data_IF_699802501376
#
_entry.id   IF_699802501376
#
_cell.length_a   1.000
_cell.length_b   1.000
_cell.length_c   1.000
_cell.angle_alpha   90.00
_cell.angle_beta   90.00
_cell.angle_gamma   90.00
#
_symmetry.space_group_name_H-M   'P 1'
#
loop_
_entity.id
_entity.type
_entity.pdbx_description
1 polymer ?
#
# COMPACT_ATOMS: atom_id res chain seq x y z
N UNK A 1 8.25 -4.60 -11.25
CA UNK A 1 7.57 -4.36 -10.29
C UNK A 1 7.03 -3.30 -10.78
N UNK A 2 7.17 -2.26 -11.68
CA UNK A 2 7.31 -1.52 -12.11
C UNK A 2 6.89 -0.93 -13.80
N UNK A 3 5.85 -0.41 -14.11
CA UNK A 3 6.16 -0.62 -15.80
C UNK A 3 7.26 -0.03 -16.30
N UNK A 4 7.13 -0.42 -17.59
CA UNK A 4 8.43 0.22 -18.21
C UNK A 4 9.10 1.52 -18.78
N UNK A 5 7.43 2.24 -18.90
CA UNK A 5 7.51 3.57 -19.45
C UNK A 5 7.79 4.72 -18.28
N UNK A 6 7.04 3.90 -16.88
CA UNK A 6 6.95 4.71 -16.16
C UNK A 6 9.10 4.65 -15.22
N UNK A 7 9.06 3.44 -15.20
CA UNK A 7 10.93 3.75 -15.02
C UNK A 7 11.47 4.28 -15.88
N UNK A 8 11.39 4.44 -16.82
CA UNK A 8 12.55 5.72 -17.51
C UNK A 8 11.78 6.26 -17.22
N UNK A 9 10.56 7.03 -16.83
CA UNK A 9 10.46 8.50 -16.95
C UNK A 9 10.80 8.78 -15.05
N UNK A 10 11.16 7.70 -14.48
CA UNK A 10 11.35 8.24 -13.30
C UNK A 10 12.94 8.24 -13.07
N UNK A 11 13.95 7.68 -13.99
CA UNK A 11 15.29 7.65 -14.41
C UNK A 11 15.60 9.08 -14.47
N UNK A 12 14.84 9.41 -16.10
CA UNK A 12 14.99 10.38 -16.37
C UNK A 12 15.16 12.51 -15.24
N UNK A 13 13.69 11.56 -14.46
CA UNK A 13 13.29 12.24 -13.79
C UNK A 13 14.15 12.44 -12.16
N UNK A 14 15.38 11.76 -12.32
CA UNK A 14 16.14 11.51 -11.10
C UNK A 14 14.72 11.37 -9.48
N UNK A 15 13.77 10.77 -9.63
CA UNK A 15 13.24 10.41 -9.03
C UNK A 15 12.97 9.03 -8.17
N UNK A 16 14.13 8.36 -8.55
CA UNK A 16 14.40 6.78 -8.02
C UNK A 16 14.66 6.53 -6.39
N UNK A 17 14.11 5.97 -5.47
CA UNK A 17 14.23 5.72 -4.42
C UNK A 17 15.81 5.43 -3.44
N UNK A 18 16.35 5.12 -3.16
CA UNK A 18 17.68 4.29 -2.61
C UNK A 18 17.45 2.62 -2.52
N UNK A 19 15.90 2.64 -2.51
CA UNK A 19 15.03 1.55 -2.42
C UNK A 19 15.01 0.75 -3.53
N UNK A 20 15.56 1.46 -4.14
CA UNK A 20 15.15 1.02 -5.80
C UNK A 20 16.80 0.83 -6.67
N UNK A 21 17.90 1.15 -6.20
CA UNK A 21 19.16 1.03 -6.80
C UNK A 21 19.95 -0.06 -5.89
N UNK A 22 21.13 0.13 -6.25
CA UNK A 22 22.03 -0.77 -5.94
C UNK A 22 22.95 0.07 -4.84
N UNK A 23 23.96 -0.60 -4.09
CA UNK A 23 24.28 -0.02 -3.27
C UNK A 23 25.11 1.24 -3.86
N UNK A 24 25.86 0.92 -5.44
CA UNK A 24 26.82 1.90 -6.19
C UNK A 24 26.24 3.26 -6.65
N UNK A 25 24.69 3.02 -6.17
CA UNK A 25 23.61 4.35 -6.22
C UNK A 25 22.70 4.06 -7.81
N UNK A 26 23.95 2.88 -9.08
CA UNK A 26 22.46 2.69 -9.82
C UNK A 26 21.84 1.92 -9.85
N UNK A 27 20.89 2.29 -10.81
CA UNK A 27 19.31 1.43 -10.86
C UNK A 27 19.23 -0.01 -11.01
N UNK A 28 18.33 -0.31 -10.17
CA UNK A 28 18.22 -2.16 -9.89
C UNK A 28 16.96 -2.10 -10.47
N UNK A 29 16.55 -2.20 -12.11
CA UNK A 29 15.06 -2.41 -12.91
C UNK A 29 14.30 -3.34 -12.08
N UNK A 30 14.58 -4.53 -11.76
CA UNK A 30 13.85 -5.66 -10.52
C UNK A 30 13.28 -5.24 -9.53
N UNK A 31 14.26 -3.87 -8.80
CA UNK A 31 13.87 -3.61 -7.54
C UNK A 31 12.46 -2.75 -7.66
N UNK A 32 12.54 -1.81 -8.78
CA UNK A 32 11.71 -0.26 -9.41
C UNK A 32 10.60 -0.95 -8.99
N UNK A 33 9.55 -0.22 -8.16
CA UNK A 33 8.26 -0.47 -7.78
C UNK A 33 7.63 0.71 -8.58
N UNK A 34 6.29 0.77 -8.99
CA UNK A 34 5.56 0.88 -9.49
C UNK A 34 5.02 2.81 -8.54
N UNK A 35 4.97 4.01 -8.80
CA UNK A 35 4.87 4.81 -7.58
C UNK A 35 3.24 5.76 -7.59
N UNK A 36 2.62 5.88 -6.42
CA UNK A 36 1.00 5.72 -6.40
C UNK A 36 1.37 7.26 -7.28
N UNK A 37 0.84 7.26 -8.32
CA UNK A 37 0.25 8.69 -9.32
C UNK A 37 -1.03 9.19 -8.60
N UNK A 38 -1.39 10.57 -8.04
CA UNK A 38 -3.12 10.98 -8.24
C UNK A 38 -3.98 10.68 -9.55
N UNK A 39 -5.13 10.39 -9.38
CA UNK A 39 -5.86 10.62 -10.38
C UNK A 39 -6.33 12.10 -10.81
N UNK A 40 -5.74 12.55 -12.12
CA UNK A 40 -6.29 14.20 -12.49
C UNK A 40 -7.47 14.10 -13.07
N UNK A 41 -8.19 14.89 -13.37
CA UNK A 41 -9.81 15.07 -13.71
C UNK A 41 -8.94 14.72 -15.43
N UNK A 42 -8.56 14.88 -16.02
CA UNK A 42 -8.38 14.12 -17.59
C UNK A 42 -7.38 13.30 -17.60
N UNK A 43 -7.22 12.33 -16.74
CA UNK A 43 -6.32 11.33 -16.88
C UNK A 43 -7.20 10.02 -17.33
N UNK A 44 -6.26 9.99 -18.55
CA UNK A 44 -6.71 8.55 -19.56
C UNK A 44 -6.59 7.10 -18.18
N UNK A 45 -7.95 6.23 -18.75
CA UNK A 45 -7.70 5.68 -18.13
C UNK A 45 -6.27 4.77 -18.45
N UNK A 46 -5.54 3.92 -17.54
CA UNK A 46 -4.30 3.39 -17.54
C UNK A 46 -4.21 2.21 -18.66
N UNK A 47 -3.57 2.01 -19.71
CA UNK A 47 -3.32 0.71 -20.44
C UNK A 47 -2.77 -0.50 -20.11
N UNK A 48 -3.41 -1.41 -20.22
CA UNK A 48 -3.39 -2.71 -19.89
C UNK A 48 -2.00 -3.20 -18.88
N UNK A 49 -0.44 -2.51 -19.67
CA UNK A 49 0.47 -2.68 -19.51
C UNK A 49 1.24 -1.90 -18.42
N UNK A 50 0.39 -0.76 -18.27
CA UNK A 50 0.41 -0.14 -17.39
C UNK A 50 -0.22 -0.37 -15.56
N UNK A 51 -0.51 -1.33 -15.84
CA UNK A 51 -1.25 -2.32 -14.36
C UNK A 51 -0.71 -3.26 -14.27
N UNK A 52 -0.55 -4.25 -13.00
CA UNK A 52 0.45 -4.83 -12.73
C UNK A 52 -0.60 -6.00 -12.23
N UNK A 53 -0.47 -7.41 -13.04
CA UNK A 53 -1.16 -8.25 -13.01
C UNK A 53 -1.20 -9.00 -11.40
N UNK A 54 -2.05 -9.81 -11.40
CA UNK A 54 -2.06 -10.44 -9.44
C UNK A 54 -0.89 -11.01 -9.37
N UNK A 55 -0.39 -11.74 -9.96
CA UNK A 55 0.97 -12.21 -9.16
C UNK A 55 1.79 -11.36 -9.86
N UNK A 56 2.10 -10.21 -10.15
CA UNK A 56 3.35 -9.20 -9.93
C UNK A 56 2.85 -8.61 -8.95
N UNK A 57 1.46 -7.94 -8.51
CA UNK A 57 0.83 -7.39 -7.73
C UNK A 57 1.47 -8.16 -6.27
N UNK A 58 1.60 -9.63 -5.52
CA UNK A 58 1.89 -10.51 -4.81
C UNK A 58 3.18 -10.30 -4.78
N UNK A 59 4.49 -10.55 -6.25
CA UNK A 59 5.24 -10.52 -6.00
C UNK A 59 6.08 -8.96 -5.51
N UNK A 60 5.40 -7.97 -5.68
CA UNK A 60 5.46 -6.54 -5.15
C UNK A 60 5.41 -6.03 -3.62
N UNK A 61 4.25 -6.95 -3.48
CA UNK A 61 3.78 -6.93 -1.76
C UNK A 61 5.36 -7.64 -0.84
N UNK A 62 5.40 -8.84 -1.68
CA UNK A 62 6.41 -9.78 -0.78
C UNK A 62 8.24 -8.75 -1.06
N UNK A 63 7.96 -8.27 -1.72
CA UNK A 63 9.71 -7.67 -2.19
C UNK A 63 9.30 -6.38 -0.58
N UNK A 64 8.17 -5.65 -1.11
CA UNK A 64 8.02 -4.75 -0.01
C UNK A 64 8.16 -4.91 1.73
N UNK A 65 7.13 -5.78 1.96
CA UNK A 65 6.96 -6.76 3.22
C UNK A 65 8.59 -6.95 3.71
N UNK A 66 8.70 -8.12 2.75
CA UNK A 66 9.77 -9.35 3.14
C UNK A 66 11.35 -8.72 3.33
N UNK A 67 11.25 -7.06 2.41
CA UNK A 67 12.75 -7.15 2.11
C UNK A 67 12.65 -5.54 2.55
N UNK A 68 11.81 -4.72 2.61
CA UNK A 68 11.75 -2.96 2.85
C UNK A 68 10.97 -3.34 4.20
N UNK A 69 9.90 -3.32 4.83
CA UNK A 69 9.29 -3.69 5.94
C UNK A 69 9.99 -4.10 7.18
N UNK A 70 10.46 -5.68 6.74
CA UNK A 70 11.41 -6.02 8.10
C UNK A 70 12.74 -5.31 8.11
N UNK A 71 13.44 -4.56 7.43
CA UNK A 71 14.57 -4.08 7.93
C UNK A 71 14.26 -2.21 7.75
N UNK A 72 13.85 -2.34 8.81
CA UNK A 72 12.86 -1.13 9.95
C UNK A 72 14.18 -0.35 10.73
N UNK A 73 14.54 1.17 9.95
CA UNK A 73 15.72 2.13 10.43
C UNK A 73 15.62 2.20 11.78
N UNK A 74 16.86 3.31 12.25
CA UNK A 74 16.87 3.66 13.64
C UNK A 74 16.89 4.90 13.97
N UNK A 75 17.12 5.74 12.78
CA UNK A 75 17.51 7.32 12.44
C UNK A 75 15.78 7.66 12.11
N UNK A 76 14.96 8.61 13.15
CA UNK A 76 13.98 9.38 12.76
C UNK A 76 13.93 9.73 11.01
N UNK A 77 15.25 10.31 10.44
CA UNK A 77 15.04 10.90 9.23
C UNK A 77 14.93 9.68 8.08
N UNK A 78 15.77 8.13 8.69
CA UNK A 78 15.32 7.06 7.85
C UNK A 78 14.54 6.48 7.94
N UNK A 79 13.95 6.72 9.30
CA UNK A 79 12.29 6.35 9.40
C UNK A 79 11.19 6.89 8.35
N UNK A 80 11.21 8.20 8.60
CA UNK A 80 10.40 9.25 7.66
C UNK A 80 10.16 8.54 6.19
N UNK A 81 11.75 8.19 5.79
CA UNK A 81 12.01 7.80 4.34
C UNK A 81 11.61 6.56 3.81
N UNK A 82 11.69 5.66 4.87
CA UNK A 82 11.13 4.14 4.68
C UNK A 82 10.03 4.23 4.37
N UNK A 83 8.99 5.05 5.91
CA UNK A 83 7.38 5.16 5.84
C UNK A 83 6.96 5.56 4.52
N UNK A 84 7.81 6.82 3.70
CA UNK A 84 7.00 7.52 2.59
C UNK A 84 6.95 6.34 1.59
N UNK A 85 8.46 5.60 1.17
CA UNK A 85 8.83 4.78 0.22
C UNK A 85 7.07 3.96 0.17
N UNK A 86 7.45 3.24 1.68
CA UNK A 86 6.37 1.67 1.82
C UNK A 86 4.82 2.28 1.47
N UNK A 87 4.29 3.68 2.08
CA UNK A 87 3.16 3.86 2.21
C UNK A 87 2.88 4.28 0.55
N UNK A 88 4.06 4.77 -0.07
CA UNK A 88 3.67 5.38 -1.83
C UNK A 88 3.47 4.16 -2.75
N UNK A 89 4.50 2.97 -2.14
CA UNK A 89 4.26 1.84 -3.31
C UNK A 89 2.99 0.75 -2.94
N UNK A 90 2.97 0.66 -1.43
CA UNK A 90 1.39 0.19 -0.86
C UNK A 90 0.36 0.48 -1.73
N UNK A 91 0.02 2.35 -1.48
CA UNK A 91 -0.85 2.60 -2.05
C UNK A 91 -1.27 2.81 -3.12
N UNK A 92 -0.27 2.84 -4.42
CA UNK A 92 -0.05 2.10 -5.88
C UNK A 92 -0.59 0.74 -6.03
N UNK A 93 -0.26 -0.17 -5.21
CA UNK A 93 -1.19 -1.31 -4.96
C UNK A 93 -2.27 -1.50 -5.09
N UNK A 94 -2.85 -0.59 -3.92
CA UNK A 94 -4.45 -0.57 -4.02
C UNK A 94 -4.85 0.33 -5.04
N UNK A 95 -4.11 1.40 -5.44
CA UNK A 95 -4.66 1.53 -6.85
C UNK A 95 -5.02 0.78 -7.95
N UNK A 96 -4.03 -0.26 -7.87
CA UNK A 96 -3.88 -0.96 -9.53
C UNK A 96 -4.86 -2.41 -9.21
N UNK A 97 -5.38 -2.71 -7.73
CA UNK A 97 -6.47 -3.29 -7.04
C UNK A 97 -7.75 -2.79 -8.11
N UNK A 98 -8.24 -1.46 -7.23
CA UNK A 98 -9.38 -0.53 -7.91
C UNK A 98 -9.64 -0.79 -9.11
N UNK A 99 -8.41 -0.46 -9.68
CA UNK A 99 -8.26 0.02 -11.45
C UNK A 99 -9.07 -1.20 -12.07
N UNK A 100 -8.11 -2.11 -11.26
CA UNK A 100 -8.91 -3.80 -12.50
C UNK A 100 -9.72 -4.76 -11.71
N UNK A 101 -10.14 -3.74 -11.01
CA UNK A 101 -12.35 -4.22 -10.17
C UNK A 101 -11.81 -5.53 -9.44
N UNK A 102 -10.47 -6.11 -9.25
CA UNK A 102 -10.17 -7.15 -8.29
C UNK A 102 -11.05 -7.47 -7.34
N UNK A 103 -11.68 -8.99 -7.33
CA UNK A 103 -12.36 -9.49 -6.19
C UNK A 103 -12.06 -10.60 -5.70
N UNK A 104 -11.09 -11.13 -5.79
CA UNK A 104 -9.98 -12.20 -5.13
C UNK A 104 -9.12 -12.54 -3.78
N UNK A 105 -8.79 -13.81 -3.69
CA UNK A 105 -8.07 -13.81 -2.58
C UNK A 105 -6.29 -13.25 -2.66
N UNK A 106 -6.03 -12.81 -4.26
CA UNK A 106 -5.30 -12.15 -3.66
C UNK A 106 -5.14 -10.18 -3.48
N UNK A 107 -6.20 -9.81 -4.05
CA UNK A 107 -6.72 -8.73 -3.63
C UNK A 107 -6.83 -8.46 -2.01
N UNK A 108 -7.68 -9.71 -1.28
CA UNK A 108 -8.06 -9.78 -0.07
C UNK A 108 -6.35 -9.64 0.72
N UNK A 109 -5.63 -10.46 0.35
CA UNK A 109 -4.57 -10.56 1.54
C UNK A 109 -3.58 -9.37 1.25
N UNK A 110 -3.21 -8.60 -0.16
CA UNK A 110 -2.78 -7.57 -0.06
C UNK A 110 -3.20 -6.14 0.57
N UNK A 111 -4.35 -5.76 0.84
CA UNK A 111 -5.17 -5.45 1.15
C UNK A 111 -4.64 -5.50 2.90
N UNK A 112 -5.17 -7.06 3.37
CA UNK A 112 -4.61 -7.10 4.68
C UNK A 112 -3.56 -6.17 5.28
N UNK A 113 -2.11 -6.63 4.05
CA UNK A 113 -1.09 -6.50 4.74
C UNK A 113 -0.79 -4.77 4.58
N UNK A 114 -1.53 -4.42 3.64
CA UNK A 114 -1.77 -2.48 3.70
C UNK A 114 -1.83 -2.61 5.29
N UNK A 115 -3.67 -3.00 5.78
CA UNK A 115 -4.09 -2.43 7.16
C UNK A 115 -2.75 -2.91 8.01
N UNK A 116 -2.26 -4.04 8.21
CA UNK A 116 -1.53 -4.28 8.94
C UNK A 116 0.28 -3.49 9.12
N UNK A 117 0.76 -2.96 7.76
CA UNK A 117 1.59 -1.36 7.64
C UNK A 117 0.93 -0.39 8.21
N UNK A 118 -0.02 0.33 8.10
CA UNK A 118 -0.58 1.21 8.81
C UNK A 118 -0.20 1.45 9.88
N UNK A 119 -1.33 -0.25 10.50
CA UNK A 119 -1.04 0.26 12.26
C UNK A 119 -0.07 -0.06 12.76
N UNK A 120 1.06 -0.85 12.41
CA UNK A 120 2.23 -1.13 12.73
C UNK A 120 2.89 0.57 12.45
N UNK A 121 2.70 1.08 11.50
CA UNK A 121 3.37 2.65 11.51
C UNK A 121 2.88 3.63 12.46
N UNK A 122 1.61 3.19 12.80
CA UNK A 122 0.81 4.11 13.94
C UNK A 122 1.33 4.62 15.09
N UNK A 123 2.09 3.15 15.15
CA UNK A 123 2.20 3.04 16.83
C UNK A 123 4.05 3.26 16.27
N UNK A 124 5.26 3.01 15.38
CA UNK A 124 6.21 2.92 15.05
C UNK A 124 6.72 4.52 15.29
N UNK A 125 6.02 5.25 13.84
CA UNK A 125 6.17 6.77 13.97
C UNK A 125 6.06 7.72 15.10
N UNK A 126 4.83 7.21 15.67
CA UNK A 126 4.28 8.12 16.72
C UNK A 126 5.00 9.27 17.28
N UNK A 127 6.50 9.23 17.67
CA UNK A 127 7.33 9.91 18.13
C UNK A 127 7.79 11.37 17.08
N UNK A 128 7.62 10.73 15.99
CA UNK A 128 8.03 11.58 14.74
C UNK A 128 7.26 13.19 15.00
N UNK A 129 8.03 14.32 13.95
CA UNK A 129 7.56 15.46 13.92
C UNK A 129 6.11 15.18 12.66
N UNK A 130 5.40 15.92 12.90
CA UNK A 130 4.32 16.67 11.71
C UNK A 130 4.67 16.45 10.41
N UNK A 131 5.85 17.29 10.57
CA UNK A 131 6.38 16.90 8.94
C UNK A 131 7.24 15.96 8.46
N UNK A 132 7.32 15.00 9.19
CA UNK A 132 8.22 13.63 9.51
C UNK A 132 7.24 12.43 8.88
N UNK A 133 6.14 12.92 9.40
CA UNK A 133 5.29 11.22 9.74
C UNK A 133 3.71 12.14 9.69
N UNK A 134 2.54 12.50 8.75
CA UNK A 134 1.18 12.46 9.39
C UNK A 134 0.06 11.58 9.87
N UNK A 135 0.55 11.49 11.56
CA UNK A 135 -0.56 10.64 11.66
C UNK A 135 -1.93 10.36 11.17
N UNK A 136 -2.70 11.33 10.64
CA UNK A 136 -3.73 11.94 10.15
C UNK A 136 -4.18 11.18 8.91
N UNK A 137 -3.21 11.57 7.98
CA UNK A 137 -2.88 11.22 6.88
C UNK A 137 -2.85 9.35 6.84
N UNK A 138 -1.81 8.91 7.72
CA UNK A 138 -1.58 7.55 7.88
C UNK A 138 -2.92 6.75 8.26
N UNK A 139 -4.16 7.42 9.37
CA UNK A 139 -5.42 6.81 9.76
C UNK A 139 -6.43 6.84 8.58
N UNK A 140 -6.48 8.09 7.54
CA UNK A 140 -6.96 7.73 6.69
C UNK A 140 -6.87 7.08 5.40
N UNK A 141 -5.58 6.36 5.47
CA UNK A 141 -5.36 5.36 4.19
C UNK A 141 -5.45 4.03 5.06
N UNK A 142 -5.65 3.79 6.80
CA UNK A 142 -5.90 2.48 6.92
C UNK A 142 -7.58 2.45 6.96
N UNK A 143 -8.34 3.76 7.43
CA UNK A 143 -9.90 3.92 7.15
C UNK A 143 -10.35 3.43 5.90
N UNK A 144 -9.75 3.84 4.90
CA UNK A 144 -9.70 3.56 3.14
C UNK A 144 -9.62 2.01 3.12
N UNK A 145 -8.80 1.44 3.69
CA UNK A 145 -8.48 0.05 3.43
C UNK A 145 -8.95 -0.96 3.91
N UNK A 146 -9.44 -0.42 5.36
CA UNK A 146 -10.62 -1.32 5.88
C UNK A 146 -11.58 -1.40 5.35
N UNK A 147 -12.25 -0.26 4.41
CA UNK A 147 -13.40 0.11 3.94
C UNK A 147 -13.58 -0.70 2.78
N UNK A 148 -12.39 -1.11 2.07
CA UNK A 148 -11.97 -2.14 0.90
C UNK A 148 -11.89 -2.88 1.16
N UNK A 149 -11.53 -3.35 2.45
CA UNK A 149 -11.72 -5.09 2.58
C UNK A 149 -12.66 -5.37 3.34
N UNK A 150 -13.69 -4.74 3.81
CA UNK A 150 -14.99 -4.95 4.23
C UNK A 150 -15.55 -5.06 2.87
N UNK A 151 -15.73 -4.39 1.93
CA UNK A 151 -16.40 -4.25 0.60
C UNK A 151 -16.01 -5.90 -0.07
N UNK A 152 -14.77 -6.29 0.12
CA UNK A 152 -14.21 -7.28 -0.73
C UNK A 152 -14.46 -8.60 -0.22
N UNK A 153 -14.66 -8.57 1.61
CA UNK A 153 -15.51 -9.86 2.35
C UNK A 153 -16.96 -10.09 1.89
N UNK A 154 -17.43 -8.63 1.79
CA UNK A 154 -19.11 -8.86 1.31
C UNK A 154 -19.31 -9.34 -0.11
N UNK A 155 -18.44 -8.98 -0.83
CA UNK A 155 -18.79 -9.67 -2.25
C UNK A 155 -17.89 -10.99 -2.58
N UNK A 156 -17.02 -11.36 -1.48
CA UNK A 156 -16.67 -12.87 -1.62
C UNK A 156 -17.70 -13.62 -0.73
N UNK A 157 -17.95 -13.05 0.01
CA UNK A 157 -19.60 -13.91 0.76
C UNK A 157 -20.68 -14.35 0.04
N UNK A 158 -21.17 -12.70 -0.42
CA UNK A 158 -22.08 -13.44 -1.62
C UNK A 158 -21.44 -14.69 -2.79
N UNK A 159 -20.36 -15.02 -2.98
CA UNK A 159 -20.67 -16.18 -3.62
C UNK A 159 -19.88 -17.38 -3.00
N UNK A 160 -20.09 -17.70 -1.92
CA UNK A 160 -19.87 -18.52 -0.77
C UNK A 160 -18.53 -18.50 -0.47
N UNK A 161 -17.43 -17.74 -0.56
CA UNK A 161 -16.21 -17.46 -0.42
C UNK A 161 -15.82 -16.43 1.51
N UNK A 162 -15.07 -17.65 2.21
CA UNK A 162 -15.00 -16.60 3.40
C UNK A 162 -13.67 -16.40 3.90
N UNK A 163 -13.55 -15.89 4.72
CA UNK A 163 -11.47 -15.84 5.37
C UNK A 163 -11.70 -15.75 6.82
N UNK A 164 -10.65 -16.71 7.26
CA UNK A 164 -10.52 -16.71 8.44
C UNK A 164 -10.26 -15.16 9.64
N UNK A 165 -9.29 -14.78 8.27
CA UNK A 165 -8.77 -13.29 9.25
C UNK A 165 -10.05 -12.27 9.09
N UNK A 166 -11.27 -12.56 8.38
CA UNK A 166 -12.07 -11.36 8.42
C UNK A 166 -12.40 -10.97 9.89
N UNK A 167 -12.18 -11.93 10.78
CA UNK A 167 -12.70 -11.54 12.14
C UNK A 167 -11.32 -10.54 12.82
N UNK A 168 -10.43 -10.67 12.25
CA UNK A 168 -9.22 -9.92 12.74
C UNK A 168 -9.43 -7.97 12.05
N UNK A 169 -9.93 -8.17 10.88
CA UNK A 169 -9.92 -6.39 10.15
C UNK A 169 -11.24 -5.96 10.56
N UNK A 170 -12.09 -6.93 11.12
CA UNK A 170 -13.66 -6.21 11.37
C UNK A 170 -13.29 -5.25 13.34
N UNK A 171 -11.95 -6.14 13.62
CA UNK A 171 -11.98 -5.93 14.82
C UNK A 171 -10.91 -4.18 14.93
N UNK A 172 -10.27 -4.28 13.47
CA UNK A 172 -9.32 -3.02 13.46
C UNK A 172 -10.03 -2.00 13.10
N UNK A 173 -11.56 -2.62 12.41
CA UNK A 173 -12.25 -1.20 11.48
C UNK A 173 -13.09 -0.85 12.89
N UNK A 174 -13.75 -1.63 14.39
CA UNK A 174 -14.03 -1.57 15.19
C UNK A 174 -13.32 -0.53 16.21
N UNK A 175 -12.07 -0.40 16.10
CA UNK A 175 -11.03 -0.15 17.35
C UNK A 175 -10.67 1.17 16.74
N UNK A 176 -10.65 1.23 15.45
CA UNK A 176 -10.29 2.46 14.94
C UNK A 176 -11.50 3.76 14.82
N UNK A 177 -12.81 3.00 15.29
CA UNK A 177 -13.88 4.11 15.28
C UNK A 177 -14.67 3.86 16.45
N UNK A 178 -14.02 3.53 18.16
CA UNK A 178 -14.44 3.51 19.06
C UNK A 178 -15.02 4.88 19.61
N UNK A 179 -14.87 5.77 19.19
CA UNK A 179 -15.78 7.09 19.57
C UNK A 179 -17.14 7.55 18.29
N UNK A 180 -17.02 6.25 17.27
CA UNK A 180 -18.03 7.05 16.28
C UNK A 180 -19.40 5.61 17.12
N UNK A 181 -20.56 6.63 17.57
CA UNK A 181 -21.49 5.89 17.76
C UNK A 181 -22.10 4.96 16.37
N UNK A 182 -21.63 4.64 15.30
CA UNK A 182 -22.00 4.29 14.33
C UNK A 182 -21.31 2.97 14.05
N UNK A 183 -20.54 2.30 14.77
CA UNK A 183 -19.88 1.08 14.77
C UNK A 183 -20.39 0.16 14.55
N UNK A 184 -21.35 -0.04 15.57
CA UNK A 184 -22.34 -1.15 15.43
C UNK A 184 -23.82 -1.18 14.82
N UNK A 185 -23.95 -0.12 14.05
CA UNK A 185 -24.84 -0.08 12.58
C UNK A 185 -24.42 -0.91 11.41
#
# INVERSE_FOLDING_TARGET
MCPEKERYMRVVQKRLSAYECHDDGSIAPELTVKEYSRSAADQEEPLPHELRPADVLQRTMNYLVGKIANHVPETDEELAQWYDFLWNRTRAIRKDITQQMMVNETAVTLIEQCVRLHIFASHRLCELNFNEFDQKMNTENLSKSLQSLRYLYDDLAKKGVHYSSEAEFRAYEIMLNLSDSNVFR
#
